data_IF_709977702146
#
_entry.id   IF_709977702146
#
_cell.length_a   1.000
_cell.length_b   1.000
_cell.length_c   1.000
_cell.angle_alpha   90.00
_cell.angle_beta   90.00
_cell.angle_gamma   90.00
#
_symmetry.space_group_name_H-M   'P 1'
#
loop_
_entity.id
_entity.type
_entity.pdbx_description
1 polymer ?
#
# COMPACT_ATOMS: atom_id res chain seq x y z
N UNK A 1 4.80 12.51 26.80
CA UNK A 1 5.98 11.28 26.94
C UNK A 1 6.97 10.99 26.00
N UNK A 2 7.78 10.81 25.80
CA UNK A 2 8.90 10.80 24.33
C UNK A 2 8.92 9.22 25.01
N UNK A 3 9.07 8.74 23.36
CA UNK A 3 9.37 6.93 23.18
C UNK A 3 10.47 6.52 23.85
N UNK A 4 11.54 7.70 23.16
CA UNK A 4 13.03 7.36 24.00
C UNK A 4 13.04 6.92 25.54
N UNK A 5 12.17 7.56 26.08
CA UNK A 5 12.07 7.59 27.24
C UNK A 5 11.83 6.11 27.83
N UNK A 6 10.96 5.35 27.75
CA UNK A 6 10.40 4.55 27.46
C UNK A 6 11.00 3.31 27.18
N UNK A 7 11.64 3.52 25.88
CA UNK A 7 12.54 2.71 25.22
C UNK A 7 13.77 1.66 26.47
N UNK A 8 14.40 3.44 27.18
CA UNK A 8 15.48 3.06 28.01
C UNK A 8 15.28 1.49 29.45
N UNK A 9 13.81 2.14 29.59
CA UNK A 9 13.74 1.07 30.74
C UNK A 9 13.34 -0.22 30.37
N UNK A 10 12.58 -0.44 28.68
CA UNK A 10 11.85 -1.53 28.01
C UNK A 10 13.43 -2.67 27.68
N UNK A 11 14.36 -1.76 27.27
CA UNK A 11 15.92 -2.68 26.78
C UNK A 11 16.31 -3.07 28.31
N UNK A 12 16.33 -2.27 29.61
CA UNK A 12 16.77 -2.87 30.98
C UNK A 12 16.18 -3.94 31.59
N UNK A 13 14.71 -3.79 30.83
CA UNK A 13 13.96 -5.00 31.24
C UNK A 13 14.37 -6.35 30.89
N UNK A 14 14.28 -6.16 29.33
CA UNK A 14 14.82 -7.18 28.93
C UNK A 14 15.82 -8.01 28.96
N UNK A 15 17.57 -6.94 29.22
CA UNK A 15 18.41 -7.54 29.30
C UNK A 15 18.13 -8.14 31.11
N UNK A 16 17.44 -8.10 31.99
CA UNK A 16 17.00 -8.32 33.10
C UNK A 16 17.42 -7.12 34.32
N UNK A 17 17.71 -6.45 33.58
CA UNK A 17 17.95 -4.93 34.64
C UNK A 17 17.42 -4.12 35.24
N UNK A 18 16.42 -4.45 34.63
CA UNK A 18 14.98 -3.76 35.13
C UNK A 18 13.91 -4.73 35.43
N UNK A 19 13.08 -4.16 36.60
CA UNK A 19 12.30 -5.45 37.08
C UNK A 19 10.82 -5.05 36.08
N UNK A 20 10.00 -5.78 36.15
CA UNK A 20 8.70 -6.12 35.91
C UNK A 20 7.71 -4.89 36.70
N UNK A 21 7.89 -4.14 37.64
CA UNK A 21 7.39 -3.55 38.36
C UNK A 21 7.50 -2.00 37.35
N UNK A 22 8.73 -1.68 37.18
CA UNK A 22 9.17 -0.82 36.73
C UNK A 22 8.51 -0.16 35.17
N UNK A 23 8.34 -1.57 34.72
CA UNK A 23 7.49 -0.98 33.33
C UNK A 23 6.09 -0.93 34.24
N UNK A 24 5.54 -1.57 34.78
CA UNK A 24 4.09 -1.31 34.90
C UNK A 24 4.30 0.37 35.71
N UNK A 25 5.21 0.60 36.50
CA UNK A 25 5.10 1.94 36.75
C UNK A 25 5.00 2.67 35.51
N UNK A 26 5.54 2.78 34.32
CA UNK A 26 5.47 3.30 33.57
C UNK A 26 3.66 3.22 32.88
N UNK A 27 3.71 2.08 32.55
CA UNK A 27 2.04 2.18 32.29
C UNK A 27 1.35 2.71 33.14
N UNK A 28 1.71 2.91 34.18
CA UNK A 28 0.28 3.36 35.51
C UNK A 28 0.34 5.20 35.06
N UNK A 29 1.74 5.48 34.72
CA UNK A 29 2.23 6.90 34.82
C UNK A 29 1.62 7.47 33.11
N UNK A 30 1.13 6.33 32.48
CA UNK A 30 0.74 6.92 31.02
C UNK A 30 -0.82 7.21 30.68
N UNK A 31 -1.44 8.50 30.57
CA UNK A 31 -2.85 8.85 30.43
C UNK A 31 -3.69 8.22 29.21
N UNK A 32 -4.04 6.79 29.81
CA UNK A 32 -3.98 5.67 28.90
C UNK A 32 -5.78 6.27 28.24
N UNK A 33 -6.26 6.50 27.32
CA UNK A 33 -7.29 6.77 26.56
C UNK A 33 -8.09 5.56 26.72
N UNK A 34 -9.23 5.35 27.41
CA UNK A 34 -10.24 3.90 27.11
C UNK A 34 -11.00 3.88 25.99
N UNK A 35 -11.35 5.30 25.39
CA UNK A 35 -12.15 5.61 24.24
C UNK A 35 -11.74 6.56 23.00
N UNK A 36 -11.56 6.97 22.19
CA UNK A 36 -11.51 7.62 21.00
C UNK A 36 -12.68 7.36 20.52
N UNK A 37 -12.71 9.04 20.28
CA UNK A 37 -14.41 9.78 19.44
C UNK A 37 -13.89 9.01 17.61
N UNK A 38 -15.18 8.80 17.29
CA UNK A 38 -15.32 8.04 15.92
C UNK A 38 -14.73 8.53 14.74
N UNK A 39 -14.74 10.33 14.72
CA UNK A 39 -14.62 11.04 13.63
C UNK A 39 -12.77 11.29 14.08
N UNK A 40 -12.18 11.11 15.01
CA UNK A 40 -10.96 10.99 15.55
C UNK A 40 -10.19 9.67 14.99
N UNK A 41 -10.61 8.63 15.79
CA UNK A 41 -10.15 7.53 14.59
C UNK A 41 -10.38 7.09 13.31
N UNK A 42 -10.88 7.99 12.65
CA UNK A 42 -11.16 8.09 11.00
C UNK A 42 -9.85 9.03 10.75
N UNK A 43 -9.65 10.07 11.43
CA UNK A 43 -8.53 11.18 10.83
C UNK A 43 -7.60 10.23 11.01
N UNK A 44 -7.54 10.01 11.79
CA UNK A 44 -5.76 9.08 12.66
C UNK A 44 -5.56 8.06 11.66
N UNK A 45 -6.27 7.26 11.22
CA UNK A 45 -6.21 6.10 10.87
C UNK A 45 -6.23 6.48 9.29
N UNK A 46 -7.08 7.39 8.00
CA UNK A 46 -6.86 8.01 6.69
C UNK A 46 -5.38 8.70 6.54
N UNK A 47 -4.90 9.13 7.65
CA UNK A 47 -3.56 9.61 7.61
C UNK A 47 -1.99 8.36 7.35
N UNK A 48 -2.63 7.16 8.25
CA UNK A 48 -1.75 5.84 8.46
C UNK A 48 -2.03 5.21 6.60
N UNK A 49 -3.27 5.51 6.63
CA UNK A 49 -3.79 4.47 5.13
C UNK A 49 -2.79 5.48 4.05
N UNK A 50 -3.32 6.56 4.13
CA UNK A 50 -2.45 7.40 3.06
C UNK A 50 -0.26 6.96 2.77
N UNK A 51 -0.31 7.35 4.46
CA UNK A 51 1.13 6.63 4.57
C UNK A 51 1.52 5.52 3.64
N UNK A 52 0.92 4.41 4.27
CA UNK A 52 1.16 3.04 3.47
C UNK A 52 0.74 3.20 2.01
N UNK A 53 -0.18 3.61 1.71
CA UNK A 53 -0.59 4.38 0.27
C UNK A 53 0.91 4.01 -0.77
N UNK A 54 1.22 5.73 -0.07
CA UNK A 54 2.80 5.89 -0.60
C UNK A 54 4.25 4.48 -0.66
N UNK A 55 3.84 3.54 0.46
CA UNK A 55 4.68 2.75 0.26
C UNK A 55 4.59 1.32 -1.09
N UNK A 56 3.08 1.62 -1.62
CA UNK A 56 2.78 0.53 -2.81
C UNK A 56 2.98 1.50 -4.14
N UNK A 57 2.85 2.52 -3.89
CA UNK A 57 2.70 3.48 -5.41
C UNK A 57 4.81 3.63 -5.69
N UNK A 58 5.71 3.00 -4.50
CA UNK A 58 7.32 3.21 -4.75
C UNK A 58 7.66 2.18 -5.89
N UNK A 59 7.32 2.53 -7.12
CA UNK A 59 6.95 1.39 -8.04
C UNK A 59 8.29 1.23 -8.82
N UNK A 60 9.40 1.95 -8.05
CA UNK A 60 11.15 1.29 -8.68
C UNK A 60 11.44 -0.20 -8.34
N UNK A 61 10.84 -0.75 -7.34
CA UNK A 61 10.93 -2.05 -6.77
C UNK A 61 9.84 -3.71 -7.21
N UNK A 62 9.12 -3.16 -7.80
CA UNK A 62 8.17 -4.02 -8.48
C UNK A 62 8.48 -5.63 -8.46
N UNK A 63 7.92 -5.93 -7.24
CA UNK A 63 8.42 -7.54 -7.00
C UNK A 63 7.58 -8.17 -5.62
N UNK A 64 7.17 -9.41 -5.81
CA UNK A 64 7.03 -9.65 -4.28
C UNK A 64 7.41 -9.76 -3.03
N UNK A 65 8.97 -8.84 -2.60
CA UNK A 65 9.44 -8.40 -1.50
C UNK A 65 8.53 -6.66 -1.16
N UNK A 66 8.06 -5.95 -2.07
CA UNK A 66 7.24 -4.76 -1.51
C UNK A 66 5.80 -5.11 -1.20
N UNK A 67 4.91 -5.92 -1.32
CA UNK A 67 3.80 -6.53 -0.97
C UNK A 67 4.21 -7.04 0.83
N UNK A 68 5.86 -7.88 1.08
CA UNK A 68 6.06 -8.18 2.36
C UNK A 68 6.27 -6.97 3.05
N UNK A 69 7.16 -5.74 2.19
CA UNK A 69 7.75 -4.64 3.15
C UNK A 69 6.18 -4.00 3.64
N UNK A 70 5.41 -3.69 3.03
CA UNK A 70 4.22 -3.20 3.21
C UNK A 70 3.50 -4.30 4.41
N UNK A 71 3.04 -4.96 4.40
CA UNK A 71 2.81 -5.75 5.67
C UNK A 71 3.69 -6.02 6.83
N UNK A 72 4.63 -5.57 6.65
CA UNK A 72 5.45 -5.29 7.63
C UNK A 72 5.51 -4.03 8.39
N UNK A 73 5.31 -3.08 7.51
CA UNK A 73 5.27 -1.62 7.41
C UNK A 73 4.11 -1.26 8.04
N UNK A 74 2.54 -2.11 7.87
CA UNK A 74 1.42 -2.27 8.25
C UNK A 74 1.56 -2.52 9.79
N UNK A 75 2.15 -3.70 10.31
CA UNK A 75 2.27 -4.59 11.08
C UNK A 75 2.52 -3.16 12.66
N UNK A 76 3.66 -2.97 12.26
CA UNK A 76 4.87 -2.33 13.15
C UNK A 76 4.13 -0.68 12.89
N UNK A 77 3.72 0.02 12.10
CA UNK A 77 2.56 1.53 12.04
C UNK A 77 1.71 0.98 12.77
N UNK A 78 1.07 -0.11 12.29
CA UNK A 78 -0.28 0.24 13.57
C UNK A 78 -0.09 -0.09 14.80
N UNK A 79 0.58 -0.83 15.31
CA UNK A 79 0.92 -0.62 16.90
C UNK A 79 1.71 0.25 17.24
N UNK A 80 2.40 0.97 17.15
CA UNK A 80 3.17 2.35 17.05
C UNK A 80 1.95 3.17 16.93
N UNK A 81 1.16 3.20 15.69
CA UNK A 81 -0.31 4.46 16.30
C UNK A 81 -0.97 3.97 16.95
N UNK A 82 -1.60 3.30 17.48
CA UNK A 82 -2.12 2.93 18.70
C UNK A 82 -1.83 3.40 19.91
N UNK A 83 -0.26 3.13 20.14
CA UNK A 83 0.35 3.40 20.92
C UNK A 83 -0.10 5.10 21.38
N UNK A 84 0.44 5.82 19.80
CA UNK A 84 0.85 7.30 20.06
C UNK A 84 -0.94 7.78 20.26
N UNK A 85 -1.98 7.04 19.61
CA UNK A 85 -3.33 7.36 19.47
C UNK A 85 -4.19 7.40 21.01
N UNK A 86 -3.53 6.15 21.55
CA UNK A 86 -4.30 5.67 23.30
C UNK A 86 -3.54 6.59 24.26
N UNK A 87 -2.63 6.50 24.28
CA UNK A 87 -1.35 6.73 25.20
C UNK A 87 -0.57 8.34 25.24
N UNK A 88 -0.68 8.79 23.95
CA UNK A 88 -0.36 10.28 24.20
C UNK A 88 1.30 9.77 24.30
N UNK A 89 1.70 9.12 23.18
CA UNK A 89 3.43 8.81 23.31
C UNK A 89 4.11 9.12 21.82
N UNK A 90 4.75 9.82 21.98
CA UNK A 90 5.51 10.76 21.23
C UNK A 90 6.62 9.73 20.72
N UNK A 91 6.09 9.24 19.43
CA UNK A 91 7.22 8.79 18.46
C UNK A 91 7.53 9.13 17.31
N UNK A 92 8.77 9.36 16.86
CA UNK A 92 9.18 9.70 15.63
C UNK A 92 9.61 8.60 14.43
N UNK A 93 9.47 9.50 13.42
CA UNK A 93 9.58 8.12 12.28
C UNK A 93 10.91 7.29 12.48
N UNK A 94 11.87 8.11 12.56
CA UNK A 94 12.84 6.87 12.65
C UNK A 94 12.64 6.23 14.16
N UNK A 95 12.06 6.23 15.06
CA UNK A 95 11.48 5.16 16.06
C UNK A 95 10.76 3.95 15.79
N UNK A 96 10.11 4.12 14.70
CA UNK A 96 8.95 3.15 13.71
C UNK A 96 9.77 2.24 13.74
N UNK A 97 11.18 1.48 14.11
CA UNK A 97 11.49 0.29 13.28
C UNK A 97 11.25 -0.87 14.29
N UNK A 98 11.35 -2.44 13.44
CA UNK A 98 11.06 -3.54 14.01
C UNK A 98 11.80 -3.75 15.28
N UNK A 99 13.22 -3.40 15.35
CA UNK A 99 13.66 -3.35 16.34
C UNK A 99 12.90 -3.02 17.63
N UNK A 100 12.16 -1.42 17.78
CA UNK A 100 11.72 -1.24 18.95
C UNK A 100 10.33 -1.94 19.05
N UNK A 101 9.66 -1.97 17.71
CA UNK A 101 8.48 -2.81 18.04
C UNK A 101 8.41 -4.48 18.19
N UNK A 102 9.65 -5.08 18.17
CA UNK A 102 10.14 -6.28 18.95
C UNK A 102 10.37 -6.12 20.17
N UNK A 103 10.65 -4.93 21.11
CA UNK A 103 10.81 -4.60 22.01
C UNK A 103 9.77 -4.19 22.59
N UNK A 104 8.39 -3.70 22.40
CA UNK A 104 7.39 -3.14 22.85
C UNK A 104 6.40 -4.35 22.98
N UNK A 105 7.06 -5.24 22.32
CA UNK A 105 6.29 -6.83 22.44
C UNK A 105 6.77 -7.75 23.33
N UNK A 106 8.08 -8.34 23.28
CA UNK A 106 8.82 -8.98 23.89
C UNK A 106 8.71 -8.38 25.06
N UNK A 107 8.89 -6.99 25.62
CA UNK A 107 8.63 -6.57 27.41
C UNK A 107 7.46 -6.50 27.76
N UNK A 108 6.24 -7.20 27.08
CA UNK A 108 4.59 -7.64 27.31
C UNK A 108 4.02 -5.52 27.28
N UNK A 109 5.11 -4.90 27.19
CA UNK A 109 4.54 -3.42 27.49
C UNK A 109 3.48 -2.94 26.08
N UNK A 110 3.12 -3.50 24.94
CA UNK A 110 1.98 -3.39 24.20
C UNK A 110 0.55 -4.26 24.80
N UNK A 111 0.87 -5.15 25.49
CA UNK A 111 -0.13 -5.90 25.97
C UNK A 111 -0.62 -5.33 27.05
N UNK A 112 -0.07 -4.66 28.10
CA UNK A 112 -0.39 -3.61 29.40
C UNK A 112 -1.01 -2.34 28.93
N UNK A 113 -1.26 -1.92 28.05
CA UNK A 113 -1.72 -1.12 27.04
C UNK A 113 -2.98 -1.34 26.28
N UNK A 114 -2.92 -2.56 25.54
CA UNK A 114 -4.06 -3.08 24.96
C UNK A 114 -4.85 -3.63 25.91
N UNK A 115 -5.03 -4.40 27.16
CA UNK A 115 -5.89 -4.77 27.60
C UNK A 115 -6.42 -3.35 28.75
N UNK A 116 -5.75 -2.27 28.90
CA UNK A 116 -7.01 -1.19 29.82
C UNK A 116 -7.77 -0.69 28.76
N UNK A 117 -7.65 -0.67 26.98
CA UNK A 117 -9.01 -0.10 26.72
C UNK A 117 -9.15 -1.50 25.26
N UNK A 118 -9.17 -1.97 25.70
CA UNK A 118 -9.28 -3.70 24.41
C UNK A 118 -10.19 -3.46 23.58
N UNK A 119 -11.49 -3.62 24.59
CA UNK A 119 -12.77 -3.10 23.38
C UNK A 119 -12.67 -2.50 22.41
N UNK A 120 -12.18 -0.65 22.59
CA UNK A 120 -12.05 0.50 21.77
C UNK A 120 -10.88 0.66 20.45
N UNK A 121 -9.72 -0.73 21.30
CA UNK A 121 -8.98 -0.71 20.00
C UNK A 121 -8.70 -1.52 19.24
N UNK A 122 -9.31 -2.64 19.27
CA UNK A 122 -10.25 -3.59 18.67
C UNK A 122 -11.03 -3.63 17.90
N UNK A 123 -11.84 -2.48 18.21
CA UNK A 123 -12.47 -1.62 17.64
C UNK A 123 -11.96 -0.56 16.38
N UNK A 124 -10.97 0.19 16.79
CA UNK A 124 -10.27 1.00 16.14
C UNK A 124 -9.16 0.02 15.00
N UNK A 125 -8.96 -1.12 15.02
CA UNK A 125 -8.12 -1.90 14.42
C UNK A 125 -8.95 -2.35 13.13
N UNK A 126 -10.18 -3.08 13.69
CA UNK A 126 -11.52 -3.18 12.36
C UNK A 126 -11.83 -2.35 11.49
N UNK A 127 -11.77 -1.19 11.92
CA UNK A 127 -11.91 0.33 11.26
C UNK A 127 -10.41 0.50 10.62
N UNK A 128 -9.32 0.19 10.95
CA UNK A 128 -8.12 0.66 10.51
C UNK A 128 -7.93 -0.61 8.93
N UNK A 129 -8.27 -1.69 9.71
CA UNK A 129 -8.49 -2.44 8.19
C UNK A 129 -9.15 -2.56 7.32
N UNK A 130 -10.48 -2.00 7.25
CA UNK A 130 -11.42 -2.09 6.13
C UNK A 130 -10.76 -0.37 5.12
N UNK A 131 -9.87 0.43 6.28
CA UNK A 131 -10.15 1.69 5.78
C UNK A 131 -8.98 1.31 4.70
N UNK A 132 -7.71 0.78 5.34
CA UNK A 132 -6.47 0.78 4.54
C UNK A 132 -7.53 -0.45 3.73
N UNK A 133 -7.71 -1.57 3.60
CA UNK A 133 -8.71 -2.34 2.63
C UNK A 133 -9.03 -1.99 1.12
N UNK A 134 -10.00 -0.97 1.42
CA UNK A 134 -10.63 0.02 0.54
C UNK A 134 -9.76 0.31 -0.13
N UNK A 135 -8.55 1.46 0.50
CA UNK A 135 -7.61 2.24 -0.33
C UNK A 135 -6.75 1.39 -1.08
N UNK A 136 -6.27 0.55 -0.48
CA UNK A 136 -5.20 -0.82 -1.33
C UNK A 136 -6.52 -1.68 -2.69
N UNK A 137 -7.26 -1.33 -2.38
CA UNK A 137 -7.94 -1.98 -3.70
C UNK A 137 -8.45 -1.13 -4.85
N UNK A 138 -8.23 0.20 -4.47
CA UNK A 138 -8.65 1.55 -5.06
C UNK A 138 -7.54 1.92 -6.01
N UNK A 139 -6.35 1.39 -5.04
CA UNK A 139 -4.90 1.96 -6.12
C UNK A 139 -4.47 0.80 -6.77
N UNK A 140 -4.83 -0.72 -6.57
CA UNK A 140 -4.61 -1.57 -7.37
C UNK A 140 -5.33 -1.34 -8.71
N UNK A 141 -6.49 -1.04 -8.29
CA UNK A 141 -7.89 -0.96 -9.41
C UNK A 141 -7.08 0.13 -10.56
N UNK A 142 -6.39 0.85 -9.75
CA UNK A 142 -6.13 2.16 -10.97
C UNK A 142 -4.89 1.89 -11.16
N UNK A 143 -3.96 1.11 -10.79
CA UNK A 143 -2.58 0.71 -11.69
C UNK A 143 -3.17 0.08 -12.50
N UNK A 144 -4.15 -1.14 -12.30
CA UNK A 144 -4.42 -1.97 -13.32
C UNK A 144 -4.48 -1.51 -14.87
N UNK A 145 -5.35 -0.34 -14.48
CA UNK A 145 -6.30 0.30 -15.40
C UNK A 145 -4.87 1.13 -16.30
N UNK A 146 -4.12 1.99 -15.46
CA UNK A 146 -2.86 2.49 -16.14
C UNK A 146 -2.54 1.58 -16.95
N UNK A 147 -1.90 0.41 -16.09
CA UNK A 147 -1.16 -0.69 -16.82
C UNK A 147 -1.47 -1.18 -18.02
N UNK A 148 -3.04 -1.34 -18.46
CA UNK A 148 -3.92 -1.82 -19.53
C UNK A 148 -3.32 -0.89 -20.22
N UNK A 149 -3.98 0.58 -19.96
CA UNK A 149 -3.79 1.82 -20.88
C UNK A 149 -2.39 1.74 -21.52
N UNK A 150 -1.47 1.75 -20.93
CA UNK A 150 -0.41 1.93 -21.39
C UNK A 150 0.29 0.55 -22.31
N UNK A 151 -0.12 -0.83 -21.84
CA UNK A 151 -0.11 -1.82 -22.48
C UNK A 151 -0.61 -1.63 -23.92
N UNK A 152 -1.78 -1.32 -24.09
CA UNK A 152 -2.79 -0.63 -25.44
C UNK A 152 -1.63 0.29 -26.37
N UNK A 153 -1.34 1.32 -25.64
CA UNK A 153 -0.44 2.41 -26.15
C UNK A 153 0.95 1.62 -26.84
N UNK A 154 1.30 1.08 -26.30
CA UNK A 154 2.50 0.45 -27.26
C UNK A 154 2.14 -0.51 -27.54
N UNK A 155 0.70 -1.05 -27.91
CA UNK A 155 0.42 -2.12 -28.85
C UNK A 155 -0.27 -1.40 -29.70
N UNK A 156 -0.59 -0.14 -29.71
CA UNK A 156 -1.48 0.48 -30.89
C UNK A 156 0.12 0.82 -31.72
N UNK A 157 1.32 1.80 -30.98
CA UNK A 157 2.45 2.47 -31.39
C UNK A 157 2.88 1.04 -32.36
N UNK A 158 3.56 -0.12 -31.82
CA UNK A 158 3.55 -1.62 -32.87
C UNK A 158 3.04 -1.59 -34.20
N UNK A 159 1.72 -1.50 -33.86
CA UNK A 159 1.05 -1.74 -35.11
C UNK A 159 0.88 -0.98 -36.28
N UNK A 160 1.10 0.66 -35.70
CA UNK A 160 1.44 2.04 -36.52
C UNK A 160 2.18 1.91 -37.05
N UNK A 161 3.66 0.92 -36.59
CA UNK A 161 4.83 1.23 -36.76
C UNK A 161 5.32 -0.28 -38.10
N UNK A 162 4.25 -0.87 -37.48
CA UNK A 162 4.00 -2.24 -38.78
C UNK A 162 3.00 -1.80 -39.99
N UNK A 163 2.45 -0.97 -39.81
CA UNK A 163 1.57 -0.28 -40.77
C UNK A 163 2.41 0.77 -41.58
N UNK A 164 2.91 1.79 -41.19
CA UNK A 164 4.03 2.54 -41.65
C UNK A 164 5.24 2.09 -42.60
N UNK A 165 5.56 0.83 -42.31
CA UNK A 165 6.84 0.29 -43.36
C UNK A 165 6.09 -0.15 -44.37
N UNK A 166 6.32 -0.02 -45.60
CA UNK A 166 5.92 -0.23 -46.87
C UNK A 166 6.31 -1.44 -47.51
N UNK A 167 7.04 -1.97 -46.78
CA UNK A 167 7.91 -3.47 -46.69
C UNK A 167 7.32 -4.76 -46.40
N UNK A 168 5.73 -4.86 -46.30
CA UNK A 168 5.27 -6.32 -45.15
C UNK A 168 4.07 -6.39 -45.45
N UNK A 169 4.22 -6.52 -46.76
CA UNK A 169 3.17 -7.75 -46.80
C UNK A 169 2.95 -8.99 -46.33
N UNK A 170 3.86 -9.59 -46.21
CA UNK A 170 3.96 -10.78 -44.92
C UNK A 170 3.33 -10.64 -43.49
N UNK A 171 3.73 -9.15 -43.43
CA UNK A 171 3.24 -8.59 -42.01
C UNK A 171 1.97 -8.41 -41.87
N UNK A 172 1.20 -7.90 -42.94
CA UNK A 172 -0.43 -8.42 -42.80
C UNK A 172 -0.94 -8.97 -42.63
N UNK A 173 -0.27 -10.47 -43.42
CA UNK A 173 -0.74 -11.92 -43.10
C UNK A 173 -0.56 -12.36 -41.26
N UNK A 174 0.36 -12.15 -40.61
CA UNK A 174 0.81 -12.13 -39.13
C UNK A 174 -0.41 -11.40 -38.27
N UNK A 175 -0.69 -9.96 -38.44
CA UNK A 175 -1.01 -9.42 -37.85
C UNK A 175 -2.73 -9.64 -38.07
N UNK A 176 -2.95 -10.64 -39.10
CA UNK A 176 -4.34 -11.08 -39.03
C UNK A 176 -4.48 -12.47 -38.24
N UNK A 177 -3.55 -13.26 -38.02
CA UNK A 177 -3.10 -14.36 -37.18
C UNK A 177 -3.52 -13.60 -35.51
N UNK A 178 -2.36 -12.85 -35.45
CA UNK A 178 -2.47 -11.62 -34.09
C UNK A 178 -4.27 -11.54 -33.62
N UNK A 179 -4.76 -11.45 -34.90
CA UNK A 179 -6.69 -10.51 -34.89
C UNK A 179 -7.53 -12.11 -34.21
N UNK A 180 -6.67 -13.41 -34.60
CA UNK A 180 -7.24 -14.40 -34.64
C UNK A 180 -7.46 -14.78 -32.48
N UNK A 181 -6.65 -14.25 -32.12
CA UNK A 181 -5.97 -14.41 -31.06
C UNK A 181 -6.50 -13.45 -29.83
N UNK A 182 -6.80 -12.02 -29.96
CA UNK A 182 -7.17 -10.88 -28.94
C UNK A 182 -8.43 -10.09 -29.49
N UNK A 183 -9.38 -9.89 -28.47
CA UNK A 183 -10.34 -9.03 -27.94
C UNK A 183 -11.20 -8.58 -28.94
N UNK A 184 -12.32 -8.51 -29.46
CA UNK A 184 -13.09 -8.49 -30.27
C UNK A 184 -13.23 -6.67 -30.49
N UNK A 185 -12.46 -6.14 -29.52
CA UNK A 185 -12.49 -4.23 -29.51
C UNK A 185 -11.19 -4.08 -30.28
N UNK A 186 -10.16 -4.78 -30.39
CA UNK A 186 -9.11 -4.68 -31.40
C UNK A 186 -9.63 -4.79 -32.98
N UNK A 187 -9.97 -5.92 -33.08
CA UNK A 187 -10.46 -6.13 -34.38
C UNK A 187 -11.06 -5.17 -34.88
N UNK A 188 -12.31 -4.35 -34.40
CA UNK A 188 -13.07 -3.68 -35.08
C UNK A 188 -12.31 -1.89 -35.49
N UNK A 189 -11.19 -1.54 -34.49
CA UNK A 189 -10.22 -0.70 -34.94
C UNK A 189 -9.62 -0.32 -35.80
N UNK A 190 -9.10 -2.39 -35.92
CA UNK A 190 -7.91 -2.31 -37.11
C UNK A 190 -8.95 -2.59 -38.18
N UNK A 191 -10.30 -3.12 -38.49
CA UNK A 191 -11.11 -2.55 -39.53
C UNK A 191 -11.07 -1.56 -39.91
N UNK A 192 -11.79 -0.62 -39.36
CA UNK A 192 -11.45 0.53 -39.15
C UNK A 192 -10.45 1.61 -40.01
N UNK A 193 -9.23 1.25 -39.45
CA UNK A 193 -8.12 1.63 -39.98
C UNK A 193 -7.55 1.04 -40.82
N UNK A 194 -7.80 0.02 -41.59
CA UNK A 194 -7.69 -0.49 -42.59
C UNK A 194 -8.71 0.10 -43.89
N UNK A 195 -9.54 0.45 -43.35
CA UNK A 195 -11.10 1.31 -44.46
C UNK A 195 -9.81 2.82 -44.77
N UNK A 196 -9.87 3.29 -43.82
CA UNK A 196 -9.32 4.81 -43.95
C UNK A 196 -7.91 5.01 -44.32
N UNK A 197 -6.64 3.66 -44.79
CA UNK A 197 -5.89 3.55 -45.27
C UNK A 197 -5.74 3.42 -46.90
N UNK A 198 -7.37 2.26 -47.26
CA UNK A 198 -7.40 1.93 -48.37
C UNK A 198 -8.28 2.97 -49.36
N UNK A 199 -9.09 4.45 -48.25
CA UNK A 199 -9.66 5.53 -48.94
C UNK A 199 -8.65 6.74 -49.32
N UNK A 200 -7.38 6.39 -48.34
CA UNK A 200 -6.48 7.50 -48.56
C UNK A 200 -5.59 7.06 -50.10
N UNK A 201 -5.29 5.87 -50.08
CA UNK A 201 -4.83 5.06 -51.40
C UNK A 201 -5.37 5.52 -52.22
N UNK A 202 -6.69 5.40 -52.66
CA UNK A 202 -7.74 5.72 -54.08
C UNK A 202 -7.64 6.93 -54.32
N UNK A 203 -7.73 7.98 -53.39
CA UNK A 203 -7.88 9.19 -53.33
C UNK A 203 -6.27 9.56 -53.84
N UNK A 204 -5.45 9.37 -53.60
CA UNK A 204 -3.93 9.92 -54.44
C UNK A 204 -4.03 9.25 -55.85
N UNK A 205 -4.65 9.06 -56.80
CA UNK A 205 -4.93 9.08 -57.70
C UNK A 205 -5.62 10.26 -58.47
#
# INVERSE_FOLDING_TARGET
MFFRDIKLVLEQYIKGESTKQEVENIVNNLSISTYIPVIKKYAIISTFSNQLSEVLLDTDKGSVSQLQGYYITYDIGLKFLILSAYCNIIISEDEKTSENYDLIIQSGFYDMIFNNSKVDIERFIEICDRVVGINNTWILNELDTIFCDTVNVQNMQQIMNILNDDKNKEMLQKVQEIQLLSDPTLGKIIDKTKKEIADQVMNRK
#
